data_IF_446390900831
#
_entry.id   IF_446390900831
#
_cell.length_a   1.000
_cell.length_b   1.000
_cell.length_c   1.000
_cell.angle_alpha   90.00
_cell.angle_beta   90.00
_cell.angle_gamma   90.00
#
_symmetry.space_group_name_H-M   'P 1'
#
loop_
_entity.id
_entity.type
_entity.pdbx_description
1 polymer ?
#
# COMPACT_ATOMS: atom_id res chain seq x y z
N UNK A 1 -24.57 27.54 -6.45
CA UNK A 1 -25.07 26.21 -6.76
C UNK A 1 -23.74 25.44 -5.53
N UNK A 2 -24.24 25.12 -4.20
CA UNK A 2 -22.75 24.49 -3.19
C UNK A 2 -22.41 23.56 -3.98
N UNK A 3 -21.11 23.50 -4.28
CA UNK A 3 -20.54 22.07 -5.04
C UNK A 3 -20.41 21.29 -3.63
N UNK A 4 -20.96 19.45 -4.25
CA UNK A 4 -20.64 18.86 -3.68
C UNK A 4 -19.10 18.74 -2.68
N UNK A 5 -19.02 18.93 -1.46
CA UNK A 5 -17.79 18.81 -0.81
C UNK A 5 -16.98 16.89 -1.07
N UNK A 6 -17.26 16.49 -1.23
CA UNK A 6 -16.80 15.28 -2.06
C UNK A 6 -16.26 15.32 -3.22
N UNK A 7 -17.40 15.77 -4.25
CA UNK A 7 -16.70 16.32 -5.66
C UNK A 7 -15.70 17.39 -5.33
N UNK A 8 -15.36 18.11 -4.87
CA UNK A 8 -14.51 19.42 -4.79
C UNK A 8 -13.22 18.60 -4.07
N UNK A 9 -13.76 17.61 -3.08
CA UNK A 9 -12.28 16.84 -2.81
C UNK A 9 -11.36 16.28 -4.00
N UNK A 10 -12.24 15.56 -4.52
CA UNK A 10 -11.32 14.63 -5.40
C UNK A 10 -10.95 15.25 -6.98
N UNK A 11 -11.85 16.36 -7.03
CA UNK A 11 -10.93 17.45 -8.33
C UNK A 11 -9.35 17.74 -7.58
N UNK A 12 -9.72 18.23 -6.65
CA UNK A 12 -8.77 18.42 -6.06
C UNK A 12 -7.46 17.86 -6.29
N UNK A 13 -7.64 16.17 -5.49
CA UNK A 13 -7.12 15.63 -5.19
C UNK A 13 -6.22 14.80 -6.80
N UNK A 14 -7.10 14.84 -7.71
CA UNK A 14 -6.62 14.08 -8.97
C UNK A 14 -6.08 15.30 -9.91
N UNK A 15 -6.34 16.51 -9.26
CA UNK A 15 -6.19 17.94 -10.59
C UNK A 15 -6.80 17.57 -11.55
N UNK A 16 -7.81 17.51 -11.56
CA UNK A 16 -9.08 17.03 -12.75
C UNK A 16 -10.47 17.57 -12.23
N UNK A 17 -10.73 17.77 -13.73
CA UNK A 17 -12.48 17.92 -13.55
C UNK A 17 -13.46 16.67 -13.43
N UNK A 18 -13.96 16.62 -12.61
CA UNK A 18 -14.73 15.37 -12.81
C UNK A 18 -16.27 15.99 -12.06
N UNK A 19 -17.16 14.45 -12.38
CA UNK A 19 -18.21 14.57 -12.21
C UNK A 19 -19.19 13.11 -11.20
N UNK A 20 -20.67 13.20 -11.06
CA UNK A 20 -21.04 11.80 -10.81
C UNK A 20 -20.42 11.63 -9.84
N UNK A 21 -20.02 12.14 -8.66
CA UNK A 21 -18.79 11.15 -7.67
C UNK A 21 -20.06 10.51 -6.79
N UNK A 22 -20.03 9.45 -6.24
CA UNK A 22 -20.43 8.88 -5.28
C UNK A 22 -18.98 8.09 -4.57
N UNK A 23 -19.72 7.54 -3.78
CA UNK A 23 -18.72 6.78 -2.39
C UNK A 23 -19.80 5.55 -2.11
N UNK A 24 -19.07 4.32 -1.51
CA UNK A 24 -18.86 2.88 -1.08
C UNK A 24 -18.45 2.56 0.17
N UNK A 25 -18.70 1.88 0.89
CA UNK A 25 -17.80 1.52 1.92
C UNK A 25 -17.81 0.48 1.46
N UNK A 26 -16.78 -0.45 1.23
CA UNK A 26 -16.39 -1.68 0.40
C UNK A 26 -15.66 -2.48 1.81
N UNK A 27 -14.97 -2.02 3.21
CA UNK A 27 -14.51 -2.47 4.21
C UNK A 27 -14.71 -1.92 5.53
N UNK A 28 -15.17 -1.94 6.45
CA UNK A 28 -15.18 -1.13 8.15
C UNK A 28 -14.31 -1.98 9.13
N UNK A 29 -13.62 -1.79 10.03
CA UNK A 29 -13.21 -2.46 11.17
C UNK A 29 -12.28 -1.49 12.04
N UNK A 30 -12.46 -1.61 13.32
CA UNK A 30 -11.80 -1.21 14.11
C UNK A 30 -10.16 -0.63 14.05
N UNK A 31 -9.43 -0.90 12.57
CA UNK A 31 -8.11 -0.61 12.57
C UNK A 31 -8.13 -0.42 10.51
N UNK A 32 -9.31 -0.26 10.46
CA UNK A 32 -9.31 -0.08 8.99
C UNK A 32 -10.88 0.66 8.07
N UNK A 33 -10.73 1.60 7.71
CA UNK A 33 -12.09 2.09 7.03
C UNK A 33 -11.73 2.32 5.35
N UNK A 34 -12.03 1.09 4.50
CA UNK A 34 -11.81 1.64 3.10
C UNK A 34 -13.19 1.56 2.34
N UNK A 35 -13.04 3.34 1.36
CA UNK A 35 -13.91 3.39 0.49
C UNK A 35 -13.66 3.22 -0.64
N UNK A 36 -14.46 2.55 -2.18
CA UNK A 36 -14.31 2.92 -3.23
C UNK A 36 -15.54 4.14 -3.87
N UNK A 37 -14.59 4.96 -4.38
CA UNK A 37 -15.39 6.24 -4.80
C UNK A 37 -14.85 6.57 -6.55
N UNK A 38 -16.45 6.31 -6.92
CA UNK A 38 -16.64 6.11 -8.09
C UNK A 38 -16.96 7.62 -8.75
N UNK A 39 -17.01 7.71 -10.41
CA UNK A 39 -16.74 9.20 -10.82
C UNK A 39 -16.58 9.31 -12.04
N UNK A 40 -17.04 10.23 -13.04
CA UNK A 40 -16.84 10.44 -14.29
C UNK A 40 -15.36 11.34 -14.28
N UNK A 41 -14.53 10.89 -15.50
CA UNK A 41 -13.47 12.15 -15.97
C UNK A 41 -13.32 11.61 -17.42
N UNK A 42 -13.01 12.83 -17.86
CA UNK A 42 -13.08 12.54 -19.63
C UNK A 42 -13.84 11.85 -20.28
N UNK A 43 -15.39 11.73 -20.04
CA UNK A 43 -16.34 10.71 -20.14
C UNK A 43 -15.98 9.50 -20.08
N UNK A 44 -14.75 8.90 -19.45
CA UNK A 44 -14.70 7.48 -18.72
C UNK A 44 -15.33 7.23 -17.09
N UNK A 45 -15.95 6.34 -16.69
CA UNK A 45 -15.86 5.80 -15.55
C UNK A 45 -14.51 5.46 -15.15
N UNK A 46 -14.20 6.15 -13.42
CA UNK A 46 -13.30 5.66 -12.87
C UNK A 46 -13.33 5.46 -11.66
N UNK A 47 -12.53 5.22 -11.20
CA UNK A 47 -12.60 4.69 -9.27
C UNK A 47 -11.22 4.84 -9.23
N UNK A 48 -11.32 5.29 -7.29
CA UNK A 48 -10.27 5.50 -6.23
C UNK A 48 -10.46 4.81 -5.32
N UNK A 49 -9.77 4.55 -4.12
CA UNK A 49 -10.00 3.73 -2.90
C UNK A 49 -8.99 4.67 -2.21
N UNK A 50 -10.12 5.11 -1.03
CA UNK A 50 -9.22 5.72 0.05
C UNK A 50 -9.69 4.93 1.35
N UNK A 51 -8.10 4.88 1.63
CA UNK A 51 -7.90 3.73 2.92
C UNK A 51 -7.72 4.97 4.07
N UNK A 52 -8.03 4.61 5.35
CA UNK A 52 -7.97 5.27 6.44
C UNK A 52 -8.11 4.54 8.00
N UNK A 53 -6.80 4.54 8.32
CA UNK A 53 -6.48 3.89 9.47
C UNK A 53 -6.28 4.88 10.84
N UNK A 54 -6.32 4.24 11.72
CA UNK A 54 -5.81 5.01 13.15
C UNK A 54 -4.67 5.48 13.02
N UNK A 55 -3.98 6.07 13.69
CA UNK A 55 -3.15 7.15 13.71
C UNK A 55 -2.13 6.25 14.22
N UNK A 56 -1.89 5.12 15.06
CA UNK A 56 -1.27 4.51 15.52
C UNK A 56 -0.58 3.39 14.10
N UNK A 57 -1.44 3.32 13.63
CA UNK A 57 -1.67 2.49 11.68
C UNK A 57 -1.12 2.93 10.95
N UNK A 58 -0.72 4.68 11.05
CA UNK A 58 -0.61 5.86 9.74
C UNK A 58 0.98 5.76 9.14
N UNK A 59 1.43 4.49 9.56
CA UNK A 59 3.02 4.06 8.85
C UNK A 59 2.63 4.38 7.16
N UNK A 60 1.67 3.44 7.27
CA UNK A 60 1.28 3.25 5.32
C UNK A 60 0.96 4.68 4.55
N UNK A 61 -0.04 5.19 5.49
CA UNK A 61 0.30 6.86 4.76
C UNK A 61 0.63 7.03 4.86
N UNK A 62 2.03 7.53 5.72
CA UNK A 62 3.15 7.92 5.36
C UNK A 62 4.39 7.82 4.56
N UNK A 63 4.25 6.72 4.26
CA UNK A 63 4.76 5.73 3.78
C UNK A 63 5.19 5.40 1.94
N UNK A 64 3.84 5.14 2.09
CA UNK A 64 3.40 4.67 0.42
C UNK A 64 3.58 5.83 -0.83
N UNK A 65 3.16 7.55 0.05
CA UNK A 65 3.43 8.36 -1.19
C UNK A 65 5.08 8.27 -1.54
N UNK A 66 5.82 8.05 -0.90
CA UNK A 66 7.49 7.73 -0.80
C UNK A 66 7.80 6.63 -1.82
N UNK A 67 7.36 6.12 -1.45
CA UNK A 67 6.99 4.58 -2.71
C UNK A 67 7.11 4.30 -4.01
N UNK A 68 5.51 5.24 -4.23
CA UNK A 68 5.09 5.88 -5.17
C UNK A 68 5.79 6.49 -6.58
N UNK A 69 6.39 7.24 -5.54
CA UNK A 69 7.76 8.71 -6.56
C UNK A 69 8.64 7.59 -7.18
N UNK A 70 9.16 6.49 -6.28
CA UNK A 70 10.44 5.68 -6.48
C UNK A 70 10.04 4.22 -7.54
N UNK A 71 9.03 3.95 -7.04
CA UNK A 71 8.60 2.65 -7.90
C UNK A 71 7.44 2.60 -8.42
N UNK A 72 7.09 1.86 -9.60
CA UNK A 72 6.05 1.50 -9.88
C UNK A 72 5.12 -0.06 -9.75
N UNK A 73 5.55 -0.33 -9.00
CA UNK A 73 5.40 -1.69 -7.89
C UNK A 73 4.36 -1.54 -6.47
N UNK A 74 3.94 -0.48 -6.20
CA UNK A 74 2.99 0.00 -5.31
C UNK A 74 1.62 0.54 -5.90
N UNK A 75 0.52 1.02 -5.40
CA UNK A 75 -0.47 2.11 -5.95
C UNK A 75 0.12 3.05 -5.98
N UNK A 76 -0.86 3.86 -7.18
CA UNK A 76 -0.60 4.64 -7.51
C UNK A 76 -1.18 5.50 -6.38
N UNK A 77 -0.48 6.61 -5.61
CA UNK A 77 -1.20 7.94 -4.77
C UNK A 77 -1.41 8.76 -5.35
N UNK A 78 -2.85 9.35 -5.18
CA UNK A 78 -3.12 10.33 -5.76
C UNK A 78 -3.51 11.66 -4.59
N UNK A 79 -3.76 11.41 -3.04
CA UNK A 79 -3.20 12.15 -2.14
C UNK A 79 -3.34 11.48 -0.95
N UNK A 80 -3.04 12.47 0.37
CA UNK A 80 -3.41 11.49 1.52
C UNK A 80 -3.46 12.82 2.49
N UNK A 81 -3.87 12.61 3.65
CA UNK A 81 -3.87 13.58 4.76
C UNK A 81 -3.50 12.87 6.26
N UNK A 82 -3.13 13.43 6.60
CA UNK A 82 -2.41 13.26 8.13
C UNK A 82 -3.02 14.26 9.10
N UNK A 83 -4.60 14.26 9.38
CA UNK A 83 -5.18 15.45 10.46
C UNK A 83 -3.91 15.55 11.58
N UNK A 84 -4.12 16.77 12.18
CA UNK A 84 -3.63 17.72 13.26
C UNK A 84 -4.27 16.58 14.81
N UNK A 85 -3.23 16.71 15.33
CA UNK A 85 -3.91 15.49 17.13
C UNK A 85 -5.09 16.25 17.39
N UNK A 86 -5.27 17.61 17.18
CA UNK A 86 -6.91 17.97 18.02
C UNK A 86 -7.78 17.71 16.89
N UNK A 87 -7.68 17.13 15.95
CA UNK A 87 -8.61 16.86 15.01
C UNK A 87 -9.04 15.52 14.87
N UNK A 88 -10.43 15.08 15.33
CA UNK A 88 -10.60 13.62 15.45
C UNK A 88 -11.11 12.45 14.40
N UNK A 89 -10.07 13.13 13.33
CA UNK A 89 -9.70 12.27 12.19
C UNK A 89 -8.37 11.14 12.18
N UNK A 90 -8.85 10.20 11.52
CA UNK A 90 -7.82 9.35 10.77
C UNK A 90 -6.80 9.58 9.71
N UNK A 91 -5.83 9.50 9.89
CA UNK A 91 -4.51 9.37 8.68
C UNK A 91 -5.69 8.31 7.59
N UNK A 92 -5.46 9.46 6.12
CA UNK A 92 -6.14 8.78 5.12
C UNK A 92 -4.87 8.75 3.89
N UNK A 93 -4.94 7.85 2.82
CA UNK A 93 -4.35 7.62 1.41
C UNK A 93 -5.32 7.43 0.43
N UNK A 94 -5.56 8.62 -0.63
CA UNK A 94 -6.59 7.86 -1.79
C UNK A 94 -5.61 7.27 -2.62
N UNK A 95 -5.72 6.36 -3.13
CA UNK A 95 -4.87 5.46 -4.20
C UNK A 95 -5.74 5.12 -5.49
N UNK A 96 -5.07 4.47 -6.65
CA UNK A 96 -5.80 3.89 -7.34
C UNK A 96 -6.72 2.88 -6.93
N UNK A 97 -7.79 1.76 -7.39
CA UNK A 97 -8.83 1.13 -6.89
C UNK A 97 -8.37 -0.21 -7.85
N UNK A 98 -7.73 -0.74 -6.84
CA UNK A 98 -7.49 -2.70 -6.85
C UNK A 98 -8.09 -3.12 -6.25
N UNK A 99 -9.37 -3.02 -5.39
CA UNK A 99 -9.74 -3.92 -4.71
C UNK A 99 -10.18 -4.54 -5.14
N UNK A 100 -10.98 -5.05 -6.97
CA UNK A 100 -11.69 -5.96 -7.31
C UNK A 100 -10.47 -6.92 -8.25
N UNK A 101 -9.46 -6.15 -8.75
CA UNK A 101 -8.42 -6.89 -9.23
C UNK A 101 -7.60 -8.49 -8.61
N UNK A 102 -7.34 -9.22 -9.52
CA UNK A 102 -7.47 -10.53 -9.12
C UNK A 102 -5.78 -11.06 -8.37
N UNK A 103 -5.84 -11.53 -7.21
CA UNK A 103 -4.44 -12.09 -6.58
C UNK A 103 -3.61 -12.32 -7.48
N UNK A 104 -2.29 -11.61 -7.31
CA UNK A 104 -1.08 -12.24 -8.07
C UNK A 104 -0.76 -13.87 -7.60
N UNK A 105 -1.05 -14.33 -6.38
CA UNK A 105 -0.70 -15.20 -5.99
C UNK A 105 -0.86 -16.63 -7.08
N UNK A 106 -1.93 -16.29 -8.03
CA UNK A 106 -2.66 -17.06 -8.89
C UNK A 106 -2.01 -17.59 -10.33
N UNK A 107 -0.80 -16.85 -10.31
CA UNK A 107 -0.21 -16.43 -11.04
C UNK A 107 1.54 -17.00 -11.10
N UNK A 108 2.06 -15.66 -11.54
CA UNK A 108 3.13 -16.47 -11.29
C UNK A 108 4.00 -15.74 -9.93
N UNK A 109 4.32 -16.65 -9.01
CA UNK A 109 4.68 -16.33 -7.46
C UNK A 109 6.09 -15.34 -7.28
N UNK A 110 7.33 -15.91 -9.30
CA UNK A 110 8.08 -15.13 -9.09
C UNK A 110 8.10 -14.14 -9.32
N UNK A 111 7.18 -13.24 -10.05
CA UNK A 111 6.44 -12.00 -10.67
C UNK A 111 6.29 -11.21 -8.60
N UNK A 112 5.98 -11.67 -8.17
CA UNK A 112 5.81 -11.42 -6.83
C UNK A 112 6.72 -10.66 -5.59
N UNK A 113 7.62 -11.76 -6.07
CA UNK A 113 9.01 -11.57 -5.23
C UNK A 113 9.71 -10.56 -6.15
N UNK A 114 10.05 -10.89 -7.66
CA UNK A 114 10.43 -9.59 -8.44
C UNK A 114 9.87 -8.18 -8.09
N UNK A 115 8.64 -8.11 -7.54
CA UNK A 115 7.97 -6.58 -7.57
C UNK A 115 8.63 -6.21 -6.07
N UNK A 116 8.42 -7.01 -5.04
CA UNK A 116 9.25 -6.74 -3.93
C UNK A 116 10.56 -6.65 -4.19
N UNK A 117 11.43 -7.43 -4.44
CA UNK A 117 12.73 -6.67 -4.71
C UNK A 117 12.78 -5.23 -5.52
N UNK A 118 12.13 -4.89 -6.39
CA UNK A 118 12.15 -3.81 -6.77
C UNK A 118 11.44 -2.67 -5.96
N UNK A 119 10.90 -2.59 -5.24
CA UNK A 119 10.54 -2.00 -4.20
C UNK A 119 11.86 -1.68 -3.12
N UNK A 120 12.25 -2.83 -2.73
CA UNK A 120 13.58 -2.57 -2.08
C UNK A 120 14.63 -2.01 -2.63
N UNK A 121 15.13 -2.17 -3.40
CA UNK A 121 15.98 -1.73 -4.10
C UNK A 121 15.41 -0.15 -4.81
N UNK A 122 14.58 0.45 -4.80
CA UNK A 122 14.26 1.55 -5.02
C UNK A 122 14.13 2.21 -4.25
N UNK A 123 14.36 1.77 -2.65
CA UNK A 123 14.49 2.66 -1.79
C UNK A 123 15.93 2.36 -0.67
N UNK A 124 17.00 1.60 -1.77
CA UNK A 124 18.01 1.12 -0.73
C UNK A 124 18.84 2.41 -0.66
N UNK A 125 18.95 3.25 -0.68
CA UNK A 125 19.67 4.55 -0.64
C UNK A 125 18.95 5.42 0.67
N UNK A 126 17.23 5.20 0.63
CA UNK A 126 17.08 6.53 1.65
C UNK A 126 16.59 5.87 3.12
N UNK A 127 17.66 5.22 3.39
CA UNK A 127 17.78 4.94 5.20
C UNK A 127 17.21 6.04 6.01
N UNK A 128 17.72 7.22 6.03
CA UNK A 128 17.74 8.77 7.00
C UNK A 128 16.10 8.68 6.50
N UNK A 129 15.83 8.97 5.71
CA UNK A 129 14.23 9.45 5.19
C UNK A 129 13.03 7.72 5.58
N UNK A 130 13.20 6.62 5.86
CA UNK A 130 12.52 5.53 6.16
C UNK A 130 12.79 5.61 8.05
N UNK A 131 13.94 6.06 8.25
CA UNK A 131 13.95 6.60 9.72
C UNK A 131 13.46 7.04 9.97
N UNK A 132 13.28 8.43 9.36
CA UNK A 132 12.40 9.66 10.17
C UNK A 132 10.84 9.48 9.62
N UNK A 133 10.59 8.79 9.01
CA UNK A 133 9.09 8.25 8.90
C UNK A 133 8.58 7.10 9.69
N UNK A 134 9.76 6.90 10.36
CA UNK A 134 9.53 5.69 11.50
C UNK A 134 8.85 4.38 10.92
N UNK A 135 9.60 3.74 10.05
CA UNK A 135 9.62 3.05 9.39
C UNK A 135 10.27 2.08 9.67
N UNK A 136 10.21 0.98 11.34
CA UNK A 136 10.98 -0.08 11.67
C UNK A 136 12.05 -0.72 11.11
N UNK A 137 13.35 -0.72 11.56
CA UNK A 137 14.67 -1.30 10.74
C UNK A 137 14.47 -2.18 12.03
N UNK A 138 14.71 -3.63 10.93
CA UNK A 138 14.31 -5.00 11.54
C UNK A 138 16.04 -5.80 11.21
N UNK A 139 16.57 -6.45 12.32
CA UNK A 139 17.84 -7.05 11.81
C UNK A 139 17.35 -8.36 11.04
N UNK A 140 18.08 -8.64 9.90
CA UNK A 140 17.79 -10.08 8.97
C UNK A 140 17.56 -10.79 10.17
N UNK A 141 17.98 -11.42 10.82
CA UNK A 141 17.60 -12.38 11.66
C UNK A 141 16.11 -11.89 12.88
N UNK A 142 16.42 -10.91 12.96
CA UNK A 142 14.60 -10.57 13.60
C UNK A 142 13.55 -10.64 11.89
N UNK A 143 13.20 -10.69 10.96
CA UNK A 143 12.89 -10.81 9.66
C UNK A 143 12.82 -12.56 9.78
N UNK A 144 13.65 -13.13 9.83
CA UNK A 144 13.39 -14.42 9.73
C UNK A 144 12.76 -15.22 11.05
N UNK A 145 13.05 -14.77 12.28
CA UNK A 145 12.55 -14.79 13.21
C UNK A 145 10.73 -14.64 13.35
N UNK A 146 10.36 -13.26 12.91
CA UNK A 146 9.19 -13.64 12.90
C UNK A 146 7.96 -14.00 11.73
N UNK A 147 8.65 -14.06 10.65
CA UNK A 147 8.48 -14.95 9.37
C UNK A 147 8.30 -16.59 10.14
N UNK A 148 9.16 -16.52 10.98
CA UNK A 148 9.51 -18.83 11.67
C UNK A 148 8.14 -18.28 12.80
N UNK A 149 7.88 -17.07 13.56
CA UNK A 149 6.66 -17.32 13.98
C UNK A 149 5.32 -17.32 13.80
N UNK A 150 5.19 -16.36 12.42
CA UNK A 150 4.02 -16.23 11.47
C UNK A 150 3.91 -18.22 11.20
N UNK A 151 4.74 -18.98 10.53
CA UNK A 151 5.10 -19.70 10.30
C UNK A 151 4.12 -21.33 10.88
N UNK A 152 4.86 -20.98 12.44
CA UNK A 152 4.51 -21.75 13.61
C UNK A 152 2.60 -21.63 13.60
N UNK A 153 1.80 -20.64 13.02
CA UNK A 153 0.81 -20.30 13.06
C UNK A 153 -0.01 -21.16 11.79
N UNK A 154 0.52 -20.80 10.51
CA UNK A 154 0.08 -21.35 9.79
C UNK A 154 0.69 -22.46 8.22
N UNK A 155 1.23 -22.69 8.67
CA UNK A 155 2.44 -23.62 7.74
C UNK A 155 3.86 -23.57 8.11
N UNK A 156 4.89 -24.47 8.01
CA UNK A 156 6.41 -24.31 8.10
C UNK A 156 7.08 -23.28 6.80
N UNK A 157 7.94 -22.92 7.00
CA UNK A 157 8.90 -22.19 6.07
C UNK A 157 9.63 -23.15 5.20
N UNK A 158 9.00 -23.16 3.85
CA UNK A 158 9.72 -24.10 2.91
C UNK A 158 11.67 -23.77 2.75
N UNK A 159 12.58 -24.39 1.86
CA UNK A 159 13.65 -23.98 1.86
C UNK A 159 13.43 -22.74 0.37
N UNK A 160 12.71 -22.56 0.01
CA UNK A 160 12.33 -21.13 -1.12
C UNK A 160 12.51 -20.06 -0.47
N UNK A 161 11.35 -20.03 0.67
CA UNK A 161 11.29 -19.03 1.51
C UNK A 161 12.19 -18.09 2.37
N UNK A 162 13.31 -19.74 2.61
CA UNK A 162 14.45 -19.00 3.45
C UNK A 162 15.61 -18.84 2.55
N UNK A 163 15.86 -18.95 1.28
CA UNK A 163 16.56 -18.31 0.52
C UNK A 163 16.34 -16.90 0.01
N UNK A 164 15.15 -16.79 -0.36
CA UNK A 164 14.65 -15.42 -0.66
C UNK A 164 14.70 -14.58 0.35
N UNK A 165 14.28 -14.90 2.12
CA UNK A 165 14.57 -14.26 3.16
C UNK A 165 16.46 -14.17 3.67
N UNK A 166 17.40 -14.89 2.80
CA UNK A 166 18.65 -14.72 2.82
C UNK A 166 19.37 -13.88 1.57
N UNK A 167 18.62 -13.91 0.73
CA UNK A 167 18.62 -12.80 -0.01
C UNK A 167 18.12 -11.18 0.29
N UNK A 168 16.72 -10.91 0.55
CA UNK A 168 16.10 -9.88 1.52
C UNK A 168 17.53 -9.37 3.01
N UNK A 169 18.19 -10.40 3.30
CA UNK A 169 18.82 -10.00 4.19
C UNK A 169 20.27 -9.24 3.43
N UNK A 170 20.89 -9.61 2.36
CA UNK A 170 21.92 -8.63 2.16
C UNK A 170 21.49 -7.39 1.83
N UNK A 171 20.38 -6.65 2.24
CA UNK A 171 19.82 -5.32 1.67
C UNK A 171 20.10 -4.69 3.08
N UNK A 172 20.52 -3.62 3.02
CA UNK A 172 20.98 -2.37 4.39
C UNK A 172 19.39 -2.36 5.11
N UNK A 173 18.39 -2.61 4.44
CA UNK A 173 17.12 -1.81 4.79
C UNK A 173 15.75 -3.23 4.23
N UNK A 174 15.40 -4.06 4.54
CA UNK A 174 13.77 -4.32 4.01
C UNK A 174 12.71 -3.71 4.92
N UNK A 175 12.02 -3.45 4.04
CA UNK A 175 10.67 -2.93 4.38
C UNK A 175 10.20 -3.96 4.94
N UNK A 176 9.44 -3.89 6.27
CA UNK A 176 8.41 -4.82 6.88
C UNK A 176 7.39 -4.66 6.14
N UNK A 177 6.86 -3.26 5.72
CA UNK A 177 5.78 -2.78 5.38
C UNK A 177 5.51 -4.09 3.83
N UNK A 178 4.03 -3.85 3.42
CA UNK A 178 4.39 -5.04 2.39
C UNK A 178 4.81 -6.42 2.24
N UNK A 179 4.75 -7.47 3.50
CA UNK A 179 4.78 -8.45 3.69
C UNK A 179 4.37 -9.12 2.40
N UNK A 180 5.32 -10.78 1.93
CA UNK A 180 4.74 -11.20 0.99
C UNK A 180 3.62 -11.95 1.04
N UNK A 181 2.35 -11.69 1.26
CA UNK A 181 0.85 -12.27 1.57
C UNK A 181 0.41 -12.29 0.21
N UNK A 182 -0.16 -13.13 -0.31
CA UNK A 182 -1.01 -13.24 -1.17
C UNK A 182 -2.08 -12.18 -1.33
N UNK A 183 -2.87 -12.17 -0.25
CA UNK A 183 -3.51 -11.44 0.13
C UNK A 183 -3.39 -9.38 -0.25
N UNK A 184 -2.04 -9.76 -0.20
CA UNK A 184 -1.36 -8.10 -0.54
C UNK A 184 -0.58 -7.96 -1.74
N UNK A 185 -0.90 -8.82 -2.70
CA UNK A 185 -0.47 -9.30 -4.02
C UNK A 185 -1.42 -9.16 -5.69
N UNK A 186 -1.86 -8.05 -5.67
CA UNK A 186 -2.68 -7.49 -7.12
C UNK A 186 -2.00 -7.26 -8.17
N UNK A 187 -2.76 -8.75 -9.30
CA UNK A 187 -2.39 -8.34 -10.78
C UNK A 187 -3.25 -6.89 -11.29
N UNK A 188 -2.31 -5.99 -11.82
CA UNK A 188 -2.21 -4.77 -12.74
C UNK A 188 -1.73 -5.33 -14.21
N UNK A 189 -2.03 -4.31 -15.05
CA UNK A 189 -1.20 -4.00 -16.20
C UNK A 189 -0.42 -3.27 -16.12
N UNK A 190 0.57 -3.16 -14.61
CA UNK A 190 1.94 -2.58 -15.05
C UNK A 190 2.77 -3.78 -14.53
N UNK A 191 2.04 -4.77 -14.22
CA UNK A 191 2.33 -6.25 -13.98
C UNK A 191 1.91 -6.17 -12.10
N UNK A 192 3.08 -7.04 -11.24
CA UNK A 192 2.07 -6.85 -9.59
C UNK A 192 2.50 -5.94 -8.93
N UNK A 193 1.46 -5.08 -8.21
CA UNK A 193 1.57 -4.27 -7.38
C UNK A 193 0.92 -4.92 -5.64
N UNK A 194 2.18 -4.82 -4.92
CA UNK A 194 2.08 -4.57 -3.96
C UNK A 194 1.26 -3.73 -3.24
N UNK A 195 0.14 -4.28 -2.28
CA UNK A 195 -1.29 -3.40 -1.70
C UNK A 195 -1.02 -3.98 0.22
N UNK A 196 -1.48 -2.85 1.03
CA UNK A 196 -1.64 -3.80 2.54
C UNK A 196 -2.67 -2.98 2.80
#
# INVERSE_FOLDING_TARGET
MTVDPLTSFIARSLRAEVSEVSSEVIAQNARLQLERITFRQEGAERSVVMKRVPPEDALEVQLLPLLARKTDRVPIVHARGIPPPAVAAWPWVLTEDLADTASACHGDLAAVVRAKGAVERAVARDEPALRALGVPALAPIGLVERATERAAIDRPIDADARAAASELARLPVVLCHGDLTCANARTSERGVILVE
#
